data_IF_511027409939
#
_entry.id   IF_511027409939
#
_cell.length_a   1.000
_cell.length_b   1.000
_cell.length_c   1.000
_cell.angle_alpha   90.00
_cell.angle_beta   90.00
_cell.angle_gamma   90.00
#
_symmetry.space_group_name_H-M   'P 1'
#
loop_
_entity.id
_entity.type
_entity.pdbx_description
1 polymer ?
#
# COMPACT_ATOMS: atom_id res chain seq x y z
N UNK A 1 14.54 -6.00 -5.59
CA UNK A 1 14.46 -6.76 -4.85
C UNK A 1 13.68 -8.22 -5.20
N UNK A 2 15.49 -9.28 -5.04
CA UNK A 2 15.10 -10.77 -5.75
C UNK A 2 14.54 -10.95 -4.64
N UNK A 3 14.02 -10.67 -3.34
CA UNK A 3 13.46 -11.59 -2.36
C UNK A 3 11.70 -11.92 -3.19
N UNK A 4 11.00 -10.43 -3.82
CA UNK A 4 9.97 -10.74 -4.18
C UNK A 4 9.76 -11.45 -5.70
N UNK A 5 10.91 -11.13 -6.35
CA UNK A 5 10.85 -11.32 -7.78
C UNK A 5 9.53 -12.51 -8.15
N UNK A 6 9.71 -13.34 -8.03
CA UNK A 6 8.83 -14.44 -8.28
C UNK A 6 7.24 -14.08 -7.83
N UNK A 7 6.96 -13.44 -6.74
CA UNK A 7 5.55 -13.63 -6.78
C UNK A 7 5.61 -12.15 -7.38
N UNK A 8 6.16 -10.91 -7.71
CA UNK A 8 5.78 -10.02 -8.74
C UNK A 8 5.94 -9.96 -9.59
N UNK A 9 6.60 -10.96 -10.05
CA UNK A 9 6.47 -11.00 -11.63
C UNK A 9 4.65 -11.83 -12.03
N UNK A 10 4.20 -12.66 -11.00
CA UNK A 10 3.28 -13.08 -10.86
C UNK A 10 2.27 -12.16 -11.33
N UNK A 11 2.42 -11.66 -10.23
CA UNK A 11 1.31 -9.94 -10.46
C UNK A 11 1.52 -9.41 -12.06
N UNK A 12 2.47 -9.04 -12.22
CA UNK A 12 3.06 -8.44 -13.43
C UNK A 12 2.22 -9.05 -14.71
N UNK A 13 1.94 -10.22 -15.12
CA UNK A 13 1.09 -11.22 -15.61
C UNK A 13 -0.04 -11.55 -15.66
N UNK A 14 -0.55 -10.54 -14.71
CA UNK A 14 -1.90 -11.13 -14.29
C UNK A 14 -2.91 -9.86 -14.99
N UNK A 15 -3.97 -9.68 -14.91
CA UNK A 15 -4.74 -8.54 -15.43
C UNK A 15 -4.49 -7.32 -14.34
N UNK A 16 -4.33 -7.52 -13.42
CA UNK A 16 -4.79 -6.34 -12.23
C UNK A 16 -3.74 -5.34 -12.49
N UNK A 17 -4.56 -4.39 -12.69
CA UNK A 17 -4.18 -2.68 -12.40
C UNK A 17 -4.41 -1.76 -11.09
N UNK A 18 -3.11 -1.10 -10.37
CA UNK A 18 -3.08 -0.62 -9.17
C UNK A 18 -3.04 0.78 -9.34
N UNK A 19 -3.62 1.44 -8.35
CA UNK A 19 -2.79 2.87 -7.60
C UNK A 19 -2.58 2.46 -6.54
N UNK A 20 -1.75 3.13 -6.25
CA UNK A 20 -0.46 2.64 -4.68
C UNK A 20 -0.68 4.08 -4.33
N UNK A 21 -0.90 4.42 -2.74
CA UNK A 21 -0.64 5.35 -2.23
C UNK A 21 -0.04 5.34 -0.76
N UNK A 22 0.98 5.71 -0.24
CA UNK A 22 1.85 5.52 0.89
C UNK A 22 1.74 6.72 1.85
N UNK A 23 1.70 6.73 2.70
CA UNK A 23 1.96 7.94 3.54
C UNK A 23 2.54 7.39 5.27
N UNK A 24 3.88 8.01 5.63
CA UNK A 24 4.34 8.02 7.04
C UNK A 24 5.20 6.59 6.84
N UNK A 25 5.39 5.75 5.68
CA UNK A 25 6.36 4.88 5.55
C UNK A 25 5.19 3.65 4.51
N UNK A 26 6.57 2.79 3.81
CA UNK A 26 5.98 2.12 2.93
C UNK A 26 6.02 1.95 1.09
N UNK A 27 6.99 2.97 1.20
CA UNK A 27 7.53 3.30 -0.10
C UNK A 27 8.26 2.49 -0.23
N UNK A 28 8.82 1.14 0.16
CA UNK A 28 9.92 0.35 -0.69
C UNK A 28 9.01 -0.46 -0.61
N UNK A 29 7.74 -0.92 -0.93
CA UNK A 29 6.65 -1.53 -1.29
C UNK A 29 6.51 -0.99 -2.56
N UNK A 30 6.24 0.07 -2.98
CA UNK A 30 6.50 0.65 -4.39
C UNK A 30 7.64 0.30 -5.09
N UNK A 31 8.64 0.88 -4.44
CA UNK A 31 9.63 0.24 -5.12
C UNK A 31 10.09 -1.57 -5.38
N UNK A 32 9.96 -2.41 -4.43
CA UNK A 32 9.52 -3.69 -5.18
C UNK A 32 8.88 -4.09 -6.01
N UNK A 33 7.70 -3.67 -6.50
CA UNK A 33 6.65 -3.75 -6.81
C UNK A 33 7.52 -2.53 -8.65
N UNK A 34 8.14 -1.95 -8.34
CA UNK A 34 8.46 -0.85 -10.08
C UNK A 34 9.92 -1.53 -10.70
N UNK A 35 10.86 -2.22 -9.54
CA UNK A 35 11.73 -3.06 -9.77
C UNK A 35 11.74 -4.48 -10.65
N UNK A 36 10.69 -4.82 -10.63
CA UNK A 36 10.51 -6.09 -11.84
C UNK A 36 10.09 -5.70 -12.47
N UNK A 37 10.97 -5.91 -13.86
CA UNK A 37 10.08 -5.91 -15.40
C UNK A 37 8.56 -6.05 -15.34
N UNK A 38 8.21 -5.51 -16.22
CA UNK A 38 6.41 -5.52 -16.37
C UNK A 38 5.75 -4.99 -15.27
N UNK A 39 6.22 -4.29 -14.55
CA UNK A 39 5.74 -3.02 -13.83
C UNK A 39 4.50 -2.43 -14.20
N UNK A 40 4.55 -1.66 -15.78
CA UNK A 40 3.93 -1.18 -16.62
C UNK A 40 2.51 -1.86 -16.60
N UNK A 41 2.46 -3.20 -16.94
CA UNK A 41 1.24 -3.75 -16.69
C UNK A 41 0.58 -3.99 -15.72
N UNK A 42 0.89 -3.44 -14.64
CA UNK A 42 0.34 -3.62 -12.96
C UNK A 42 0.34 -1.96 -12.48
N UNK A 43 1.19 -1.03 -12.07
CA UNK A 43 1.33 -0.02 -11.88
C UNK A 43 0.88 1.41 -12.70
N UNK A 44 -0.34 1.37 -11.97
CA UNK A 44 -1.13 2.76 -12.87
C UNK A 44 -0.30 4.10 -12.44
N UNK A 45 -0.34 4.45 -11.14
CA UNK A 45 0.33 5.54 -10.59
C UNK A 45 0.53 5.16 -8.98
N UNK A 46 1.41 5.94 -8.53
CA UNK A 46 1.60 6.07 -7.21
C UNK A 46 1.99 7.40 -6.63
N UNK A 47 1.27 7.53 -5.64
CA UNK A 47 1.29 8.82 -4.66
C UNK A 47 1.84 8.90 -3.09
N UNK A 48 2.49 9.21 -2.81
CA UNK A 48 3.19 9.91 -1.37
C UNK A 48 3.07 10.77 -0.44
N UNK A 49 1.51 11.03 -0.30
CA UNK A 49 1.08 12.23 0.61
C UNK A 49 1.51 12.52 1.41
N UNK A 50 2.84 12.59 2.13
CA UNK A 50 3.91 12.60 3.72
C UNK A 50 3.26 14.00 4.29
N UNK A 51 3.37 14.90 3.92
CA UNK A 51 2.29 16.28 5.05
C UNK A 51 1.31 15.64 4.70
N UNK A 52 0.92 16.34 6.27
CA UNK A 52 -0.41 16.69 6.42
C UNK A 52 -1.21 16.91 5.38
N UNK A 53 -1.01 18.81 5.01
CA UNK A 53 -1.51 18.98 4.14
C UNK A 53 -1.81 18.47 2.91
N UNK A 54 -0.72 17.46 2.48
CA UNK A 54 -0.78 16.76 1.16
C UNK A 54 -1.63 15.63 1.43
N UNK A 55 -1.50 15.44 2.47
CA UNK A 55 -2.78 14.06 2.59
C UNK A 55 -4.21 14.97 2.70
N UNK A 56 -4.29 15.93 3.33
CA UNK A 56 -5.71 16.51 3.01
C UNK A 56 -6.35 17.02 1.88
N UNK A 57 -5.57 17.23 1.38
CA UNK A 57 -5.54 17.25 -0.58
C UNK A 57 -5.88 16.33 -1.09
N UNK A 58 -5.03 15.00 -0.99
CA UNK A 58 -5.33 14.23 -1.50
C UNK A 58 -6.72 13.41 -0.83
N UNK A 59 -7.30 13.38 0.26
CA UNK A 59 -8.14 13.05 0.49
C UNK A 59 -9.78 13.72 0.63
N UNK A 60 -9.37 14.77 0.17
CA UNK A 60 -10.53 16.20 0.03
C UNK A 60 -10.80 16.65 1.59
N UNK A 61 -10.35 16.43 2.85
CA UNK A 61 -10.74 16.40 3.93
C UNK A 61 -9.42 16.64 5.13
N UNK A 62 -9.56 16.74 6.17
CA UNK A 62 -9.02 16.87 7.46
C UNK A 62 -8.99 15.50 8.03
N UNK A 63 -8.70 14.39 8.06
CA UNK A 63 -8.96 13.14 8.98
C UNK A 63 -8.81 12.96 10.31
N UNK A 64 -9.36 12.84 11.36
CA UNK A 64 -9.41 12.84 12.72
C UNK A 64 -7.96 12.55 13.41
N UNK A 65 -7.29 10.91 12.49
CA UNK A 65 -5.79 10.56 12.43
C UNK A 65 -5.63 10.41 11.75
N UNK A 66 -4.07 10.61 11.34
CA UNK A 66 -3.51 10.47 9.72
C UNK A 66 -2.78 8.95 9.95
N UNK A 67 -2.52 8.60 10.87
CA UNK A 67 -1.99 7.17 10.99
C UNK A 67 -3.20 6.33 11.34
N UNK A 68 -4.44 5.44 10.87
CA UNK A 68 -5.45 5.18 11.34
C UNK A 68 -6.15 4.54 10.04
N UNK A 69 -7.01 3.21 10.51
CA UNK A 69 -7.60 2.38 9.65
C UNK A 69 -8.40 3.02 8.80
N UNK A 70 -9.49 3.86 9.26
CA UNK A 70 -10.51 4.83 8.73
C UNK A 70 -9.76 5.66 7.61
N UNK A 71 -8.67 6.58 7.88
CA UNK A 71 -7.69 6.99 7.11
C UNK A 71 -7.27 5.94 5.74
N UNK A 72 -6.17 5.04 6.53
CA UNK A 72 -6.17 4.08 5.07
C UNK A 72 -7.43 3.88 4.22
N UNK A 73 -8.76 3.58 4.94
CA UNK A 73 -9.58 2.78 3.90
C UNK A 73 -10.16 3.81 2.99
N UNK A 74 -10.13 5.24 3.71
CA UNK A 74 -9.99 6.41 3.00
C UNK A 74 -9.54 6.58 1.83
N UNK A 75 -7.82 6.67 2.14
CA UNK A 75 -6.90 6.55 1.03
C UNK A 75 -7.24 5.14 0.13
N UNK A 76 -7.35 3.80 0.47
CA UNK A 76 -7.56 2.90 -0.60
C UNK A 76 -9.11 3.53 -1.83
N UNK A 77 -9.92 3.77 -1.06
CA UNK A 77 -10.97 4.60 -1.79
C UNK A 77 -10.77 5.25 -2.98
N UNK A 78 -9.88 6.28 -2.36
CA UNK A 78 -9.59 7.39 -3.58
C UNK A 78 -8.68 6.86 -4.55
N UNK A 79 -7.70 5.52 -4.08
CA UNK A 79 -6.92 5.16 -5.38
C UNK A 79 -7.39 4.31 -5.83
N UNK A 80 -8.15 4.27 -5.82
CA UNK A 80 -9.37 2.75 -6.28
C UNK A 80 -10.08 3.53 -7.44
N UNK A 81 -10.64 4.71 -6.88
CA UNK A 81 -11.57 5.81 -8.01
C UNK A 81 -10.37 5.86 -9.06
N UNK A 82 -9.36 6.33 -8.82
CA UNK A 82 -8.28 6.57 -9.71
C UNK A 82 -8.16 5.94 -10.73
N UNK A 83 -7.71 4.70 -10.30
CA UNK A 83 -7.55 3.41 -11.26
C UNK A 83 -8.53 3.56 -12.47
N UNK A 84 -9.94 3.69 -11.52
CA UNK A 84 -11.12 3.61 -12.82
C UNK A 84 -11.29 4.60 -13.58
N UNK A 85 -10.40 5.95 -13.37
CA UNK A 85 -10.55 6.96 -14.15
C UNK A 85 -9.51 7.42 -14.97
N UNK A 86 -8.07 6.22 -14.58
CA UNK A 86 -6.81 6.56 -15.29
C UNK A 86 -6.98 4.91 -16.72
N UNK A 87 -7.31 4.14 -16.29
CA UNK A 87 -7.69 2.66 -16.65
C UNK A 87 -9.30 2.61 -16.90
N UNK A 88 -9.43 2.82 -18.35
CA UNK A 88 -11.28 2.83 -18.83
C UNK A 88 -11.21 1.73 -19.78
N UNK A 89 -10.49 0.93 -20.16
CA UNK A 89 -10.19 -0.42 -21.15
C UNK A 89 -10.32 -1.62 -20.27
N UNK A 90 -9.34 -2.09 -18.93
CA UNK A 90 -9.75 -2.91 -18.24
C UNK A 90 -11.23 -3.36 -17.58
N UNK A 91 -11.50 -4.60 -17.34
CA UNK A 91 -12.61 -4.71 -16.89
C UNK A 91 -12.29 -4.17 -15.11
N UNK A 92 -13.49 -3.33 -14.27
CA UNK A 92 -13.20 -3.17 -13.23
C UNK A 92 -13.33 -4.17 -12.27
N UNK A 93 -13.51 -4.96 -12.21
CA UNK A 93 -13.05 -6.38 -11.44
C UNK A 93 -11.40 -6.72 -11.14
N UNK A 94 -10.69 -5.74 -12.20
CA UNK A 94 -9.49 -5.92 -12.41
C UNK A 94 -8.67 -5.07 -11.56
N UNK A 95 -9.14 -4.00 -11.59
CA UNK A 95 -8.78 -2.76 -10.81
C UNK A 95 -8.68 -2.30 -9.60
N UNK A 96 -7.25 -1.95 -8.47
CA UNK A 96 -7.55 -2.14 -7.30
C UNK A 96 -7.25 -1.06 -7.23
N UNK A 97 -7.38 -0.77 -5.52
CA UNK A 97 -6.50 0.54 -4.69
C UNK A 97 -6.04 -0.45 -3.53
N UNK A 98 -4.24 0.21 -3.69
CA UNK A 98 -3.66 -0.05 -2.45
C UNK A 98 -3.48 1.30 -1.43
N UNK A 99 -3.77 1.06 0.13
CA UNK A 99 -3.30 2.22 0.54
C UNK A 99 -1.99 1.39 1.64
N UNK A 100 -1.29 2.46 2.22
CA UNK A 100 -0.61 2.38 3.06
C UNK A 100 -0.10 3.36 4.07
N UNK A 101 -0.49 3.21 5.37
CA UNK A 101 -0.09 4.44 6.31
C UNK A 101 0.43 3.71 7.34
N UNK A 102 1.23 4.60 7.68
CA UNK A 102 2.40 4.03 9.26
C UNK A 102 3.07 5.17 10.23
N UNK A 103 2.98 4.57 11.00
CA UNK A 103 4.00 5.17 12.12
C UNK A 103 5.14 4.53 13.13
N UNK A 104 6.20 4.70 11.98
CA UNK A 104 7.31 3.50 12.18
C UNK A 104 8.36 3.83 13.30
N UNK A 105 9.86 3.54 13.41
CA UNK A 105 10.59 4.11 14.38
C UNK A 105 10.97 4.92 13.86
N UNK A 106 12.09 5.93 15.09
CA UNK A 106 12.70 7.17 14.56
C UNK A 106 13.90 6.68 15.30
N UNK A 107 14.40 7.95 14.93
CA UNK A 107 16.55 8.31 15.69
C UNK A 107 15.79 8.44 17.09
N UNK A 108 14.52 8.68 17.48
CA UNK A 108 14.63 9.26 18.80
C UNK A 108 13.47 8.42 19.36
N UNK A 109 12.78 8.53 20.42
CA UNK A 109 11.71 7.44 20.87
C UNK A 109 10.58 8.72 21.21
N UNK A 110 9.46 7.91 20.36
CA UNK A 110 7.84 8.43 19.84
C UNK A 110 7.45 8.01 21.49
N UNK A 111 6.17 8.78 21.45
CA UNK A 111 4.98 8.81 22.26
C UNK A 111 4.38 7.69 21.61
N UNK A 112 3.87 7.85 20.38
CA UNK A 112 2.65 7.27 19.72
C UNK A 112 3.33 5.88 19.48
N UNK A 113 2.09 4.98 19.37
CA UNK A 113 2.29 3.53 18.82
C UNK A 113 3.12 3.41 16.98
N UNK A 114 4.04 2.80 17.47
CA UNK A 114 4.15 2.36 16.63
C UNK A 114 3.46 0.91 15.18
N UNK A 115 3.14 1.66 14.20
CA UNK A 115 1.69 0.79 14.07
C UNK A 115 1.95 1.04 12.44
N UNK A 116 1.35 0.40 11.54
CA UNK A 116 0.81 0.32 10.20
C UNK A 116 -0.61 -0.42 9.74
N UNK A 117 -1.03 0.51 8.71
CA UNK A 117 -2.44 0.20 8.58
C UNK A 117 -2.33 -0.45 6.37
N UNK A 118 -2.79 -1.42 6.01
CA UNK A 118 -2.51 -1.63 4.71
C UNK A 118 -3.92 -1.65 3.97
N UNK A 119 -4.67 -1.59 3.28
CA UNK A 119 -5.65 -1.70 2.71
C UNK A 119 -5.84 -2.21 1.31
N UNK A 120 -6.76 -3.25 0.54
CA UNK A 120 -6.80 -3.21 -0.75
C UNK A 120 -7.99 -3.41 -1.09
N UNK A 121 -8.49 -1.83 -1.83
CA UNK A 121 -9.64 -2.02 -2.59
C UNK A 121 -10.04 -2.56 -3.36
N UNK A 122 -10.76 -3.19 -3.62
CA UNK A 122 -11.46 -3.77 -5.40
C UNK A 122 -12.89 -3.23 -5.43
N UNK A 123 -13.48 -3.48 -6.96
CA UNK A 123 -14.71 -3.56 -7.19
C UNK A 123 -15.85 -3.91 -5.88
N UNK A 124 -15.40 -5.05 -5.31
CA UNK A 124 -17.11 -6.14 -4.98
C UNK A 124 -16.28 -6.17 -3.02
N UNK A 125 -14.99 -5.76 -2.76
CA UNK A 125 -14.12 -6.33 -1.52
C UNK A 125 -13.70 -5.25 -1.36
N UNK A 126 -13.18 -5.04 0.33
CA UNK A 126 -12.01 -4.48 0.83
C UNK A 126 -11.37 -6.20 2.04
N UNK A 127 -10.01 -5.59 1.86
CA UNK A 127 -8.96 -6.61 2.58
C UNK A 127 -8.39 -5.45 2.93
N UNK A 128 -8.49 -5.84 4.45
CA UNK A 128 -6.82 -4.62 5.32
C UNK A 128 -6.26 -5.58 6.16
N UNK A 129 -5.53 -4.88 6.55
CA UNK A 129 -4.20 -5.31 8.04
C UNK A 129 -3.92 -4.30 8.54
N UNK A 130 -4.40 -5.18 9.98
CA UNK A 130 -3.87 -3.62 10.87
C UNK A 130 -2.74 -4.41 11.69
N UNK A 131 -1.43 -3.17 12.07
CA UNK A 131 -0.27 -4.28 12.51
C UNK A 131 0.43 -3.10 13.83
N UNK A 132 0.64 -3.36 14.76
CA UNK A 132 0.79 -2.97 15.94
C UNK A 132 2.02 -3.51 16.92
N UNK A 133 2.83 -2.76 16.49
CA UNK A 133 4.68 -3.10 16.57
C UNK A 133 5.39 -3.08 17.99
N UNK A 134 5.91 -3.60 18.24
CA UNK A 134 6.64 -3.62 19.61
C UNK A 134 7.51 -2.70 19.43
N UNK A 135 7.53 -1.42 20.33
CA UNK A 135 8.94 -0.43 20.32
C UNK A 135 10.25 -1.13 20.69
N UNK A 136 11.15 -0.42 19.73
CA UNK A 136 12.44 -0.63 20.13
C UNK A 136 12.93 -1.74 20.10
N UNK A 137 12.04 -2.68 19.21
CA UNK A 137 12.63 -4.27 19.07
C UNK A 137 13.14 -4.05 17.15
N UNK A 138 12.66 -2.97 16.11
CA UNK A 138 13.00 -3.30 14.99
C UNK A 138 13.47 -1.75 14.66
N UNK A 139 15.01 -1.75 13.66
CA UNK A 139 15.24 -0.19 13.56
C UNK A 139 13.50 0.22 12.02
N UNK A 140 13.83 1.22 11.74
CA UNK A 140 12.97 1.58 10.74
C UNK A 140 12.84 0.85 9.66
N UNK A 141 14.32 0.96 9.13
CA UNK A 141 14.53 0.17 7.92
C UNK A 141 14.18 -1.61 8.26
N UNK A 142 13.71 -1.96 8.99
CA UNK A 142 13.23 -3.06 9.60
C UNK A 142 11.52 -3.27 9.58
N UNK A 143 11.10 -2.60 9.90
CA UNK A 143 9.66 -2.14 9.73
C UNK A 143 9.09 -1.90 8.38
N UNK A 144 10.45 -1.03 7.76
CA UNK A 144 9.38 -0.94 6.61
C UNK A 144 9.53 -2.01 5.61
N UNK A 145 11.02 -3.43 5.93
CA UNK A 145 10.67 -4.54 5.22
C UNK A 145 9.68 -5.57 5.45
N UNK A 146 9.30 -5.26 7.11
CA UNK A 146 7.61 -6.03 7.30
C UNK A 146 7.04 -5.18 6.61
N UNK A 147 6.23 -4.35 6.35
CA UNK A 147 5.28 -3.44 5.52
C UNK A 147 5.82 -3.98 4.09
N UNK A 148 6.90 -3.95 3.54
CA UNK A 148 7.10 -4.44 2.40
C UNK A 148 6.36 -5.94 1.80
N UNK A 149 6.79 -6.75 2.92
CA UNK A 149 6.02 -8.26 3.13
C UNK A 149 4.62 -8.28 2.83
N UNK A 150 4.22 -7.51 3.78
CA UNK A 150 2.54 -7.53 3.75
C UNK A 150 1.94 -6.91 3.18
N UNK A 151 2.02 -6.09 2.22
CA UNK A 151 1.53 -5.42 1.25
C UNK A 151 1.59 -6.21 0.10
N UNK A 152 3.04 -6.86 -0.60
CA UNK A 152 3.02 -7.78 -1.91
C UNK A 152 2.03 -9.32 -1.01
N UNK A 153 2.15 -9.53 -0.08
CA UNK A 153 0.85 -10.85 0.23
C UNK A 153 -0.15 -10.44 0.24
N UNK A 154 -0.57 -9.40 0.49
CA UNK A 154 -1.87 -8.92 -0.03
C UNK A 154 -2.38 -9.02 -0.54
N UNK A 155 -1.66 -8.27 -1.26
CA UNK A 155 -1.92 -7.98 -3.35
C UNK A 155 -1.67 -9.17 -3.84
N UNK A 156 -0.99 -9.89 -3.72
CA UNK A 156 -0.83 -11.11 -4.27
C UNK A 156 -1.95 -12.47 -4.20
N UNK A 157 -2.51 -11.78 -3.09
CA UNK A 157 -3.84 -12.74 -2.57
C UNK A 157 -5.09 -12.08 -3.24
N UNK A 158 -4.72 -10.57 -3.42
CA UNK A 158 -6.05 -10.33 -4.07
C UNK A 158 -5.98 -10.73 -5.61
N UNK A 159 -4.92 -10.97 -6.40
CA UNK A 159 -4.84 -11.33 -7.28
C UNK A 159 -5.24 -13.27 -7.81
N UNK A 160 -5.08 -13.16 -6.62
CA UNK A 160 -5.53 -14.80 -6.67
C UNK A 160 -4.08 -15.77 -6.59
N UNK A 161 -3.35 -15.23 -6.19
CA UNK A 161 -1.95 -15.91 -5.69
C UNK A 161 -1.57 -16.26 -4.31
N UNK A 162 -1.02 -17.32 -3.90
CA UNK A 162 -0.63 -17.44 -2.51
C UNK A 162 1.17 -17.00 -2.73
N UNK A 163 1.36 -16.20 -1.08
CA UNK A 163 2.51 -15.83 -0.76
C UNK A 163 2.28 -15.64 0.58
N UNK A 164 3.31 -16.55 1.17
CA UNK A 164 3.30 -16.56 2.61
C UNK A 164 4.54 -15.47 2.81
N UNK A 165 4.29 -14.82 4.37
CA UNK A 165 5.28 -13.90 5.12
C UNK A 165 6.55 -15.01 5.88
#
# INVERSE_FOLDING_TARGET
>A
MKKYLNIVNKVHKSPYKLTIVSSGGGTNAISALLEVPGASNTILESHIPYSKESMNSFLNKKPDHYCSLDTCLNMAANAFKKSKQIDTTSKTKHLLGISITANLATTYEKKGDHKFFIVVQAYDYTKYLECYLDKGKRTREEEEELITACVISLLADSCGFEYAI
#
